data_IF_546061003296
#
_entry.id   IF_546061003296
#
_cell.length_a   1.000
_cell.length_b   1.000
_cell.length_c   1.000
_cell.angle_alpha   90.00
_cell.angle_beta   90.00
_cell.angle_gamma   90.00
#
_symmetry.space_group_name_H-M   'P 1'
#
loop_
_entity.id
_entity.type
_entity.pdbx_description
1 polymer ?
#
# COMPACT_ATOMS: atom_id res chain seq x y z
N UNK A 1 10.61 -24.29 -23.01
CA UNK A 1 11.11 -22.86 -22.36
C UNK A 1 11.19 -23.22 -20.89
N UNK A 2 12.47 -23.25 -20.78
CA UNK A 2 12.52 -23.17 -19.03
C UNK A 2 12.15 -21.26 -18.10
N UNK A 3 11.11 -21.39 -17.20
CA UNK A 3 10.89 -20.53 -16.71
C UNK A 3 12.23 -19.30 -15.80
N UNK A 4 12.15 -18.12 -16.93
CA UNK A 4 13.07 -17.25 -16.44
C UNK A 4 12.19 -15.44 -16.86
N UNK A 5 12.78 -14.89 -16.60
CA UNK A 5 12.10 -13.39 -16.59
C UNK A 5 11.91 -13.19 -18.08
N UNK A 6 12.06 -13.96 -19.00
CA UNK A 6 11.93 -13.80 -20.75
C UNK A 6 10.64 -14.41 -20.47
N UNK A 7 10.53 -15.56 -20.31
CA UNK A 7 9.76 -16.36 -20.63
C UNK A 7 8.09 -16.69 -19.72
N UNK A 8 8.24 -15.97 -18.47
CA UNK A 8 7.44 -15.90 -17.86
C UNK A 8 6.34 -15.04 -18.17
N UNK A 9 5.06 -15.86 -17.44
CA UNK A 9 3.93 -15.21 -18.64
C UNK A 9 3.17 -13.89 -17.65
N UNK A 10 3.33 -13.72 -16.29
CA UNK A 10 3.25 -12.56 -15.08
C UNK A 10 4.32 -11.52 -15.51
N UNK A 11 3.93 -10.38 -15.53
CA UNK A 11 5.09 -8.92 -15.72
C UNK A 11 5.53 -9.30 -14.64
N UNK A 12 4.72 -9.66 -13.47
CA UNK A 12 5.74 -9.05 -12.14
C UNK A 12 7.01 -10.14 -11.87
N UNK A 13 6.66 -11.46 -12.45
CA UNK A 13 7.44 -12.04 -12.93
C UNK A 13 9.17 -12.16 -13.28
N UNK A 14 8.27 -11.75 -14.83
CA UNK A 14 8.93 -11.12 -15.92
C UNK A 14 9.82 -9.82 -15.95
N UNK A 15 8.99 -8.93 -16.89
CA UNK A 15 9.47 -7.49 -17.13
C UNK A 15 9.94 -6.45 -16.26
N UNK A 16 9.04 -6.89 -14.45
CA UNK A 16 9.30 -6.26 -13.61
C UNK A 16 9.79 -6.92 -12.52
N UNK A 17 10.57 -7.83 -12.56
CA UNK A 17 11.27 -9.12 -11.68
C UNK A 17 12.43 -8.33 -10.57
N UNK A 18 13.16 -7.20 -11.39
CA UNK A 18 13.96 -6.70 -10.69
C UNK A 18 13.47 -5.70 -9.61
N UNK A 19 12.40 -5.40 -9.70
CA UNK A 19 11.36 -4.08 -8.76
C UNK A 19 10.67 -5.18 -7.40
N UNK A 20 10.21 -6.46 -8.08
CA UNK A 20 9.08 -7.28 -7.17
C UNK A 20 10.15 -8.42 -6.54
N UNK A 21 11.22 -8.75 -6.47
CA UNK A 21 12.45 -9.68 -5.91
C UNK A 21 12.18 -9.64 -4.58
N UNK A 22 12.32 -8.27 -4.03
CA UNK A 22 11.96 -7.92 -2.49
C UNK A 22 10.66 -8.80 -1.59
N UNK A 23 9.57 -9.29 -2.55
CA UNK A 23 8.56 -10.07 -3.05
C UNK A 23 8.31 -11.52 -1.94
N UNK A 24 9.61 -12.14 -3.07
CA UNK A 24 9.82 -13.52 -3.18
C UNK A 24 9.20 -13.90 -1.91
N UNK A 25 10.67 -13.53 -0.71
CA UNK A 25 10.39 -14.16 0.70
C UNK A 25 8.88 -14.55 1.40
N UNK A 26 8.11 -13.97 0.94
CA UNK A 26 6.69 -13.59 1.19
C UNK A 26 5.54 -14.45 0.55
N UNK A 27 5.58 -14.12 -0.79
CA UNK A 27 4.80 -14.60 -1.44
C UNK A 27 4.96 -15.58 -2.64
N UNK A 28 6.29 -15.65 -2.48
CA UNK A 28 6.24 -17.52 -3.58
C UNK A 28 5.62 -18.16 -3.01
N UNK A 29 5.97 -19.55 -3.74
CA UNK A 29 5.34 -20.58 -3.58
C UNK A 29 6.35 -21.50 -2.26
N UNK A 30 7.78 -20.83 -2.77
CA UNK A 30 8.84 -21.39 -1.28
C UNK A 30 8.45 -20.54 -0.26
N UNK A 31 8.02 -19.08 -0.21
CA UNK A 31 7.59 -18.96 1.05
C UNK A 31 6.70 -19.26 1.78
N UNK A 32 5.80 -19.52 1.22
CA UNK A 32 4.36 -20.26 1.63
C UNK A 32 4.63 -21.49 2.12
N UNK A 33 5.44 -22.37 1.77
CA UNK A 33 5.83 -23.45 2.47
C UNK A 33 6.74 -23.43 3.91
N UNK A 34 7.80 -22.64 3.46
CA UNK A 34 8.32 -21.73 4.43
C UNK A 34 7.64 -21.31 5.82
N UNK A 35 6.65 -20.76 4.96
CA UNK A 35 5.82 -19.89 6.46
C UNK A 35 5.30 -21.17 7.13
N UNK A 36 4.48 -22.14 6.16
CA UNK A 36 4.04 -23.57 6.67
C UNK A 36 4.96 -24.39 8.07
N UNK A 37 6.21 -24.31 7.36
CA UNK A 37 7.11 -25.19 7.93
C UNK A 37 7.40 -24.00 9.83
N UNK A 38 7.41 -22.81 9.56
CA UNK A 38 7.80 -21.97 10.66
C UNK A 38 6.26 -22.52 11.47
N UNK A 39 5.07 -22.10 10.91
CA UNK A 39 3.75 -22.57 12.29
C UNK A 39 3.75 -24.00 12.40
N UNK A 40 4.06 -24.86 12.01
CA UNK A 40 4.14 -26.00 12.52
C UNK A 40 4.69 -26.44 13.41
N UNK A 41 6.66 -25.85 13.13
CA UNK A 41 7.44 -26.12 14.18
C UNK A 41 7.35 -25.47 15.94
N UNK A 42 6.87 -23.94 15.49
CA UNK A 42 6.71 -22.65 16.51
C UNK A 42 5.25 -23.89 17.45
N UNK A 43 4.61 -24.38 16.39
CA UNK A 43 2.64 -24.94 17.15
C UNK A 43 3.60 -26.68 17.94
N UNK A 44 4.41 -27.42 17.88
CA UNK A 44 5.32 -28.50 18.59
C UNK A 44 5.36 -27.75 19.50
N UNK A 45 6.57 -27.01 19.13
CA UNK A 45 7.11 -26.23 20.45
C UNK A 45 6.25 -25.73 21.52
N UNK A 46 4.97 -25.13 20.93
CA UNK A 46 4.36 -24.45 21.69
C UNK A 46 3.44 -25.54 22.49
N UNK A 47 3.24 -27.07 22.14
CA UNK A 47 2.77 -28.41 22.82
C UNK A 47 3.57 -29.17 23.46
N UNK A 48 5.27 -28.88 23.91
CA UNK A 48 5.58 -29.05 24.31
C UNK A 48 5.90 -28.27 25.40
N UNK A 49 5.46 -26.81 25.82
CA UNK A 49 5.52 -25.83 26.33
C UNK A 49 4.72 -26.72 27.70
N UNK A 50 3.42 -27.35 27.36
CA UNK A 50 2.71 -27.69 27.78
C UNK A 50 2.79 -28.99 28.69
N UNK A 51 2.18 -29.31 29.68
CA UNK A 51 2.53 -30.24 30.66
C UNK A 51 1.71 -31.72 30.14
N UNK A 52 1.61 -31.98 28.69
CA UNK A 52 1.24 -32.99 28.59
C UNK A 52 1.98 -34.30 28.68
N UNK A 53 1.62 -35.45 29.03
CA UNK A 53 2.21 -36.56 29.71
C UNK A 53 3.31 -36.91 28.56
N UNK A 54 2.96 -37.11 27.30
CA UNK A 54 3.40 -37.93 26.31
C UNK A 54 4.98 -36.41 26.07
N UNK A 55 4.78 -35.62 25.62
CA UNK A 55 5.62 -34.11 26.02
C UNK A 55 6.43 -34.01 26.81
N UNK A 56 6.09 -34.16 27.91
CA UNK A 56 6.74 -34.20 29.53
C UNK A 56 8.34 -33.90 29.43
N UNK A 57 8.59 -35.30 28.74
CA UNK A 57 10.06 -35.86 28.77
C UNK A 57 11.27 -34.70 27.36
N UNK A 58 10.31 -33.91 26.41
CA UNK A 58 11.14 -33.36 25.47
C UNK A 58 11.98 -32.46 26.33
N UNK A 59 13.23 -32.56 25.56
CA UNK A 59 14.61 -31.87 25.67
C UNK A 59 14.51 -30.19 25.03
N UNK A 60 14.10 -29.38 25.75
CA UNK A 60 13.35 -28.29 25.64
C UNK A 60 14.39 -27.40 24.73
N UNK A 61 16.19 -28.05 25.40
CA UNK A 61 17.35 -27.58 24.18
C UNK A 61 17.61 -27.93 22.99
N UNK A 62 16.85 -28.70 22.16
CA UNK A 62 16.77 -28.82 20.92
C UNK A 62 15.32 -27.42 20.39
N UNK A 63 14.53 -26.89 20.89
CA UNK A 63 13.79 -25.90 20.51
C UNK A 63 14.63 -24.93 19.17
N UNK A 64 15.88 -24.54 19.93
CA UNK A 64 16.28 -23.79 18.58
C UNK A 64 17.03 -24.74 17.69
N UNK A 65 17.34 -25.98 17.75
CA UNK A 65 17.58 -26.76 16.35
C UNK A 65 16.36 -27.06 15.66
N UNK A 66 15.16 -26.98 16.15
CA UNK A 66 13.41 -27.38 15.70
C UNK A 66 13.86 -25.74 14.46
N UNK A 67 13.46 -24.67 15.49
CA UNK A 67 13.57 -23.65 14.87
C UNK A 67 14.42 -23.43 13.74
N UNK A 68 15.75 -23.89 13.52
CA UNK A 68 16.54 -24.18 12.52
C UNK A 68 15.76 -24.36 11.28
N UNK A 69 15.26 -25.31 11.19
CA UNK A 69 14.63 -26.44 10.14
C UNK A 69 13.46 -24.84 9.23
N UNK A 70 13.06 -24.00 9.78
CA UNK A 70 12.43 -22.96 9.13
C UNK A 70 13.64 -21.47 8.86
N UNK A 71 14.33 -21.17 9.64
CA UNK A 71 15.89 -20.52 9.22
C UNK A 71 16.43 -20.43 8.16
N UNK A 72 16.78 -21.88 8.30
CA UNK A 72 17.86 -22.11 7.40
C UNK A 72 17.06 -23.06 5.97
N UNK A 73 15.60 -22.87 5.61
CA UNK A 73 15.01 -23.36 4.81
C UNK A 73 15.51 -22.90 3.69
N UNK A 74 15.61 -23.77 2.40
CA UNK A 74 16.16 -23.21 1.13
C UNK A 74 15.52 -23.98 0.11
N UNK A 75 15.80 -23.22 -0.74
CA UNK A 75 14.74 -23.85 -2.14
C UNK A 75 15.15 -25.73 -2.31
N UNK A 76 15.71 -25.99 -1.82
CA UNK A 76 16.37 -27.45 -2.00
C UNK A 76 15.01 -28.28 -0.62
N UNK A 77 15.09 -27.89 0.03
CA UNK A 77 13.95 -27.91 0.93
C UNK A 77 12.35 -27.86 0.39
N UNK A 78 12.54 -26.86 -0.26
CA UNK A 78 10.87 -26.10 -0.59
C UNK A 78 10.71 -27.37 -1.72
N UNK A 79 11.74 -28.23 -2.58
CA UNK A 79 12.01 -29.18 -3.72
C UNK A 79 11.13 -30.45 -3.14
N UNK A 80 11.98 -31.01 -1.93
CA UNK A 80 11.53 -32.06 -1.45
C UNK A 80 10.54 -31.74 -0.88
N UNK A 81 9.93 -30.70 -0.46
CA UNK A 81 8.60 -30.78 0.23
C UNK A 81 7.11 -31.08 -1.41
N UNK A 82 7.83 -30.40 -2.16
CA UNK A 82 7.34 -30.51 -3.46
C UNK A 82 6.84 -32.25 -4.17
N UNK A 83 8.32 -32.81 -4.00
CA UNK A 83 8.27 -33.63 -4.20
C UNK A 83 7.18 -35.11 -3.64
N UNK A 84 7.37 -34.95 -2.15
CA UNK A 84 6.37 -35.17 -1.37
C UNK A 84 5.17 -35.35 -2.19
N UNK A 85 4.56 -33.50 -2.13
CA UNK A 85 3.08 -33.24 -2.37
C UNK A 85 3.23 -34.09 -3.79
N UNK A 86 3.63 -34.39 -4.72
CA UNK A 86 3.78 -34.73 -6.26
C UNK A 86 3.05 -36.39 -5.70
N UNK A 87 3.08 -37.31 -4.78
CA UNK A 87 3.33 -38.56 -4.53
C UNK A 87 1.44 -38.42 -3.35
N UNK A 88 1.77 -37.56 -2.57
CA UNK A 88 -0.06 -37.29 -1.51
C UNK A 88 -0.70 -36.07 -1.89
N UNK A 89 -0.48 -35.80 -3.13
CA UNK A 89 -1.75 -35.06 -3.52
C UNK A 89 -2.21 -33.68 -2.45
N UNK A 90 -1.38 -33.34 -1.41
CA UNK A 90 -1.90 -32.64 -0.57
C UNK A 90 -1.16 -31.71 0.08
N UNK A 91 -0.67 -30.21 0.01
CA UNK A 91 0.31 -29.56 0.48
C UNK A 91 0.72 -29.90 1.67
N UNK A 92 -0.21 -29.47 2.51
CA UNK A 92 0.08 -29.35 4.04
C UNK A 92 0.45 -30.65 4.34
N UNK A 93 -0.10 -31.49 4.10
CA UNK A 93 0.44 -33.33 4.33
C UNK A 93 2.23 -33.40 3.74
N UNK A 94 2.61 -32.81 3.35
CA UNK A 94 3.78 -32.95 2.42
C UNK A 94 4.70 -32.27 3.38
N UNK A 95 4.06 -31.02 3.99
CA UNK A 95 4.91 -30.49 5.21
C UNK A 95 5.09 -31.14 6.35
N UNK A 96 4.36 -31.85 7.23
CA UNK A 96 4.05 -32.40 7.88
C UNK A 96 4.94 -33.67 7.49
N UNK A 97 4.96 -34.41 6.79
CA UNK A 97 6.13 -35.36 5.98
C UNK A 97 7.26 -34.57 5.73
N UNK A 98 8.12 -33.74 5.62
CA UNK A 98 9.10 -33.26 5.78
C UNK A 98 9.23 -32.72 6.84
N UNK A 99 8.49 -32.19 7.73
CA UNK A 99 9.22 -32.34 8.76
C UNK A 99 9.80 -33.22 10.15
N UNK A 100 8.82 -34.10 9.27
CA UNK A 100 9.00 -35.38 10.44
C UNK A 100 10.49 -36.52 9.88
N UNK A 101 10.83 -36.12 8.70
CA UNK A 101 11.97 -36.05 7.72
C UNK A 101 13.38 -35.46 8.53
N UNK A 102 13.21 -34.24 8.89
CA UNK A 102 13.44 -33.29 9.63
C UNK A 102 14.39 -33.50 11.41
N UNK A 103 13.00 -34.04 11.86
CA UNK A 103 13.20 -34.92 12.59
C UNK A 103 13.90 -36.03 13.00
N UNK A 104 13.80 -37.04 12.12
CA UNK A 104 14.50 -37.88 11.89
C UNK A 104 16.41 -37.84 11.60
N UNK A 105 16.35 -36.63 11.05
CA UNK A 105 17.70 -36.07 10.28
C UNK A 105 18.22 -35.81 12.29
N UNK A 106 17.67 -35.37 13.09
CA UNK A 106 18.59 -34.31 14.24
C UNK A 106 18.73 -35.87 15.04
N UNK A 107 17.55 -36.94 15.26
CA UNK A 107 17.87 -38.30 15.64
C UNK A 107 16.91 -38.06 17.33
N UNK A 108 16.44 -39.63 17.58
CA UNK A 108 15.72 -39.56 19.41
C UNK A 108 14.77 -38.64 18.98
N UNK A 109 13.87 -38.02 18.64
CA UNK A 109 12.76 -37.72 18.20
C UNK A 109 11.55 -38.45 17.99
N UNK A 110 11.89 -40.24 17.41
CA UNK A 110 10.63 -40.55 17.37
C UNK A 110 9.53 -40.93 17.41
N UNK A 111 9.23 -40.95 18.95
CA UNK A 111 8.27 -40.83 20.06
C UNK A 111 7.53 -40.08 19.84
N UNK A 112 7.93 -38.50 19.57
CA UNK A 112 7.13 -37.00 19.22
C UNK A 112 7.04 -36.88 18.15
N UNK A 113 6.94 -37.28 16.59
CA UNK A 113 6.63 -37.10 15.67
C UNK A 113 5.09 -36.71 15.30
N UNK A 114 4.53 -37.69 15.69
CA UNK A 114 3.08 -37.81 15.61
C UNK A 114 2.82 -36.67 16.76
N UNK A 115 2.78 -36.04 17.27
CA UNK A 115 2.29 -34.63 17.76
C UNK A 115 2.86 -33.29 16.89
N UNK A 116 3.07 -33.87 15.71
CA UNK A 116 3.46 -32.62 14.20
C UNK A 116 2.11 -32.49 13.90
N UNK A 117 1.65 -31.61 13.70
CA UNK A 117 0.07 -31.20 13.15
C UNK A 117 -0.76 -32.08 13.90
N UNK A 118 -0.82 -32.01 15.21
CA UNK A 118 -1.58 -32.50 15.95
C UNK A 118 -2.93 -32.17 16.62
N UNK A 119 -4.04 -32.65 16.15
CA UNK A 119 -5.55 -31.99 15.91
C UNK A 119 -5.72 -30.84 15.53
N UNK A 120 -4.72 -30.62 14.04
CA UNK A 120 -4.93 -29.33 13.33
C UNK A 120 -5.66 -30.04 11.89
N UNK A 121 -6.33 -29.07 11.23
CA UNK A 121 -6.60 -29.11 10.03
C UNK A 121 -5.78 -28.16 9.44
N UNK A 122 -5.28 -28.09 7.61
CA UNK A 122 -4.90 -27.66 7.13
C UNK A 122 -5.13 -26.15 7.23
N UNK A 123 -6.02 -25.62 7.45
CA UNK A 123 -6.47 -24.31 7.64
C UNK A 123 -6.12 -23.93 9.28
N UNK A 124 -5.65 -24.45 9.94
CA UNK A 124 -4.89 -24.01 11.12
C UNK A 124 -3.60 -23.25 10.55
N UNK A 125 -3.14 -24.32 9.48
CA UNK A 125 -1.86 -23.49 9.05
C UNK A 125 -1.45 -22.78 7.98
N UNK A 126 -2.60 -22.72 7.03
CA UNK A 126 -3.15 -21.82 5.54
C UNK A 126 -3.42 -20.34 6.51
N UNK A 127 -4.02 -20.69 7.47
CA UNK A 127 -4.73 -19.03 7.99
C UNK A 127 -4.03 -18.68 8.97
N UNK A 128 -2.93 -19.00 9.14
CA UNK A 128 -1.90 -18.19 10.01
C UNK A 128 -0.67 -17.99 9.45
N UNK A 129 -0.21 -18.92 8.16
CA UNK A 129 0.81 -18.65 7.49
C UNK A 129 0.86 -17.27 6.74
N UNK A 130 -0.64 -17.42 5.83
CA UNK A 130 -1.03 -16.23 4.82
C UNK A 130 -0.89 -14.86 5.41
N UNK A 131 -2.01 -14.87 6.89
CA UNK A 131 -1.74 -13.45 7.45
C UNK A 131 -0.32 -13.37 7.86
N UNK A 132 0.21 -13.92 8.35
CA UNK A 132 2.06 -13.94 8.96
C UNK A 132 2.51 -13.20 7.55
N UNK A 133 2.48 -14.15 6.89
CA UNK A 133 3.43 -13.37 5.47
C UNK A 133 3.44 -11.81 5.18
N UNK A 134 1.84 -11.73 5.02
CA UNK A 134 1.09 -10.56 4.29
C UNK A 134 1.50 -9.32 5.76
N UNK A 135 1.57 -9.79 7.15
CA UNK A 135 2.79 -8.92 8.15
C UNK A 135 3.69 -8.28 7.79
N UNK A 136 4.51 -9.09 7.77
CA UNK A 136 5.38 -8.97 7.32
C UNK A 136 5.71 -8.55 5.52
N UNK A 137 5.32 -9.06 4.87
CA UNK A 137 5.38 -7.93 3.60
C UNK A 137 5.36 -6.25 3.76
N UNK A 138 4.05 -6.40 4.65
CA UNK A 138 3.87 -5.13 4.81
C UNK A 138 4.74 -3.90 5.44
N UNK A 139 5.00 -4.56 6.33
CA UNK A 139 6.19 -3.95 7.55
C UNK A 139 7.49 -4.02 7.02
N UNK A 140 7.90 -4.87 6.05
CA UNK A 140 9.89 -4.54 5.98
C UNK A 140 9.77 -4.48 4.42
N UNK A 141 8.68 -4.52 3.67
CA UNK A 141 8.70 -4.03 2.31
C UNK A 141 7.58 -2.79 1.95
N UNK A 142 6.00 -2.83 2.20
CA UNK A 142 5.53 -1.85 1.66
C UNK A 142 4.88 -0.72 2.29
N UNK A 143 5.35 -0.55 3.81
CA UNK A 143 5.71 0.60 4.88
C UNK A 143 6.79 1.39 4.50
N UNK A 144 7.76 0.65 4.40
CA UNK A 144 8.85 1.70 3.81
C UNK A 144 9.15 2.48 2.80
N UNK A 145 8.31 1.51 1.78
CA UNK A 145 8.45 2.20 0.46
C UNK A 145 7.35 3.22 -0.12
N UNK A 146 6.16 3.40 1.28
CA UNK A 146 5.00 4.29 0.95
C UNK A 146 5.44 5.49 2.16
N UNK A 147 6.63 5.17 2.63
CA UNK A 147 6.94 6.45 3.84
C UNK A 147 8.35 7.08 2.91
N UNK A 148 8.98 6.15 1.76
CA UNK A 148 9.95 7.08 1.16
C UNK A 148 9.32 7.65 0.02
N UNK A 149 7.98 7.41 -0.06
CA UNK A 149 7.12 8.22 -1.50
C UNK A 149 6.60 9.60 -0.30
N UNK A 150 6.56 9.35 1.04
CA UNK A 150 5.87 10.29 1.82
C UNK A 150 6.83 11.39 2.00
N UNK A 151 8.03 10.76 2.36
CA UNK A 151 9.26 11.75 2.66
C UNK A 151 9.76 13.02 1.62
N UNK A 152 10.07 11.88 0.32
CA UNK A 152 10.65 12.76 -0.69
C UNK A 152 8.98 14.54 -1.39
N UNK A 153 7.87 13.74 -1.04
CA UNK A 153 6.69 14.58 -0.95
C UNK A 153 7.11 15.93 -0.40
N UNK A 154 7.38 15.49 1.30
CA UNK A 154 7.68 16.59 2.10
C UNK A 154 8.81 17.44 1.47
N UNK A 155 9.83 16.66 1.32
CA UNK A 155 10.93 17.44 0.58
C UNK A 155 10.54 18.93 -0.49
N UNK A 156 9.58 18.33 -1.31
CA UNK A 156 8.64 19.05 -2.58
C UNK A 156 7.84 20.02 -2.15
N UNK A 157 7.27 20.04 -0.80
CA UNK A 157 6.10 20.56 -0.16
C UNK A 157 6.91 21.70 0.49
N UNK A 158 8.40 21.47 1.25
CA UNK A 158 8.80 22.55 1.84
C UNK A 158 9.83 23.26 0.58
N UNK A 159 9.93 23.07 -0.34
CA UNK A 159 11.16 23.30 -1.67
C UNK A 159 10.16 24.36 -2.32
N UNK A 160 8.78 23.86 -2.21
CA UNK A 160 7.92 24.89 -3.30
C UNK A 160 6.73 25.39 -2.90
N UNK A 161 7.38 25.93 -0.78
CA UNK A 161 5.83 26.47 -0.13
C UNK A 161 6.08 27.45 -0.42
N UNK A 162 6.81 28.62 -0.40
CA UNK A 162 6.59 30.20 -1.36
C UNK A 162 6.21 29.92 -2.45
N UNK A 163 6.43 28.98 -3.85
CA UNK A 163 6.26 29.61 -4.82
C UNK A 163 4.55 29.26 -5.14
N UNK A 164 3.91 30.43 -5.80
CA UNK A 164 3.01 30.90 -6.11
C UNK A 164 2.54 29.97 -7.75
N UNK A 165 1.32 29.37 -7.46
CA UNK A 165 0.26 28.79 -8.34
C UNK A 165 -0.65 29.24 -8.90
N UNK A 166 -1.03 29.61 -9.94
CA UNK A 166 -2.69 29.46 -10.53
C UNK A 166 -3.31 27.77 -10.26
N UNK A 167 -4.14 27.55 -9.19
CA UNK A 167 -5.04 27.16 -9.18
C UNK A 167 -6.20 26.71 -10.04
N UNK A 168 -6.50 25.52 -10.45
CA UNK A 168 -7.22 25.19 -11.38
C UNK A 168 -8.73 24.41 -11.07
N UNK A 169 -10.08 24.98 -10.99
CA UNK A 169 -11.33 24.61 -10.68
C UNK A 169 -12.39 24.64 -11.91
N UNK A 170 -12.54 23.09 -12.42
CA UNK A 170 -13.29 22.80 -13.42
C UNK A 170 -12.63 22.41 -14.76
N UNK A 171 -11.20 22.61 -14.24
CA UNK A 171 -10.17 23.26 -15.45
C UNK A 171 -9.96 24.48 -16.09
N UNK A 172 -10.74 25.27 -15.17
CA UNK A 172 -10.81 26.63 -15.36
C UNK A 172 -9.60 27.16 -14.55
N UNK A 173 -9.07 29.02 -14.71
CA UNK A 173 -8.30 29.59 -13.44
C UNK A 173 -9.33 29.83 -12.16
N UNK A 174 -9.11 29.38 -11.30
CA UNK A 174 -9.11 30.15 -9.65
C UNK A 174 -8.37 30.56 -9.00
N UNK A 175 -9.04 31.01 -7.83
CA UNK A 175 -8.22 31.39 -6.66
C UNK A 175 -6.40 30.87 -6.64
N UNK A 176 -5.26 31.85 -6.45
CA UNK A 176 -4.24 31.39 -6.54
C UNK A 176 -3.90 30.29 -5.34
N UNK A 177 -2.81 29.20 -5.27
CA UNK A 177 -2.33 28.45 -4.37
C UNK A 177 -0.50 28.78 -4.46
N UNK A 178 -0.45 27.67 -3.42
CA UNK A 178 0.79 27.79 -3.31
C UNK A 178 1.33 26.26 -3.92
N UNK A 179 2.16 26.07 -4.61
CA UNK A 179 2.73 24.77 -5.34
C UNK A 179 3.12 23.55 -3.69
N UNK A 180 3.80 24.03 -2.98
CA UNK A 180 4.06 23.51 -1.70
C UNK A 180 2.81 22.87 -1.05
N UNK A 181 1.82 23.38 -0.96
CA UNK A 181 0.98 23.54 -0.05
C UNK A 181 0.21 22.31 -0.98
N UNK A 182 -0.11 22.30 -1.99
CA UNK A 182 -0.60 21.23 -3.26
C UNK A 182 -0.46 19.93 -2.88
N UNK A 183 1.21 19.88 -3.18
CA UNK A 183 1.67 18.34 -2.86
C UNK A 183 1.45 18.05 -1.04
N UNK A 184 1.59 18.68 -0.33
CA UNK A 184 1.26 18.49 1.39
C UNK A 184 -0.30 17.83 1.55
N UNK A 185 -0.92 18.24 0.25
CA UNK A 185 -2.15 17.24 0.23
C UNK A 185 -1.95 15.98 0.79
N UNK A 186 -1.55 15.61 -0.88
CA UNK A 186 -1.07 14.06 -0.95
C UNK A 186 0.03 13.77 0.53
N UNK A 187 0.75 14.64 0.80
CA UNK A 187 1.29 14.13 2.11
C UNK A 187 0.30 13.92 3.36
N UNK A 188 -0.43 14.92 3.73
CA UNK A 188 -1.31 14.68 4.72
C UNK A 188 -2.48 13.27 4.42
N UNK A 189 -2.52 12.74 2.94
CA UNK A 189 -3.37 11.84 2.86
C UNK A 189 -2.66 10.48 2.66
N UNK A 190 -1.78 10.61 2.31
CA UNK A 190 -1.13 8.94 2.20
C UNK A 190 -0.77 9.02 3.97
N UNK A 191 -0.06 9.82 4.42
CA UNK A 191 0.14 9.92 5.85
C UNK A 191 -0.79 9.10 6.50
N UNK A 192 -2.27 9.81 6.57
CA UNK A 192 -3.56 9.44 7.61
C UNK A 192 -3.85 7.74 6.78
N UNK A 193 -3.40 7.77 5.54
CA UNK A 193 -3.82 6.16 5.43
C UNK A 193 -2.92 5.08 5.35
N UNK A 194 -1.43 5.28 5.71
CA UNK A 194 -0.57 4.41 5.78
C UNK A 194 -0.77 3.94 7.58
N UNK A 195 -1.39 5.17 8.04
CA UNK A 195 -1.98 5.36 9.37
C UNK A 195 -2.81 3.86 9.98
N UNK A 196 -3.83 4.42 8.46
CA UNK A 196 -5.12 3.25 8.90
C UNK A 196 -4.76 1.98 8.58
N UNK A 197 -3.78 1.99 7.80
CA UNK A 197 -3.26 0.29 7.27
C UNK A 197 -2.69 -0.12 8.33
N UNK A 198 -1.51 0.59 9.45
CA UNK A 198 -1.17 -0.07 10.49
C UNK A 198 -1.81 -0.37 11.15
N UNK A 199 -2.82 0.30 11.41
CA UNK A 199 -4.15 0.41 12.53
C UNK A 199 -5.02 -0.85 12.35
N UNK A 200 -5.05 -1.35 11.33
CA UNK A 200 -5.67 -2.84 10.50
C UNK A 200 -5.28 -3.83 11.55
N UNK A 201 -6.24 -4.85 12.10
CA UNK A 201 -5.85 -6.05 12.69
C UNK A 201 -5.03 -6.98 11.73
N UNK A 202 -4.30 -7.49 12.31
CA UNK A 202 -3.84 -9.62 11.52
C UNK A 202 -4.31 -9.99 12.57
N UNK A 203 -5.16 -10.62 12.03
CA UNK A 203 -5.95 -12.18 12.75
C UNK A 203 -5.56 -13.43 12.01
N UNK A 204 -5.63 -14.48 12.27
CA UNK A 204 -5.43 -15.64 12.17
C UNK A 204 -6.63 -17.00 12.76
N UNK A 205 -7.49 -17.27 12.01
CA UNK A 205 -7.93 -18.94 12.06
C UNK A 205 -7.40 -20.11 12.91
N UNK A 206 -7.49 -20.37 14.21
CA UNK A 206 -6.60 -21.41 14.93
C UNK A 206 -7.70 -22.06 15.96
N UNK A 207 -7.99 -23.13 15.48
CA UNK A 207 -9.26 -24.00 16.17
C UNK A 207 -9.76 -25.67 15.70
N UNK A 208 -8.77 -25.93 15.04
CA UNK A 208 -9.22 -27.29 13.99
C UNK A 208 -10.01 -27.05 13.23
N UNK A 209 -10.71 -28.51 12.82
CA UNK A 209 -11.43 -28.71 11.77
C UNK A 209 -12.78 -28.05 11.66
N UNK A 210 -13.36 -27.47 12.76
CA UNK A 210 -14.77 -26.43 12.64
C UNK A 210 -14.42 -25.41 13.49
N UNK A 211 -13.24 -25.11 14.27
CA UNK A 211 -13.14 -23.99 15.12
C UNK A 211 -13.05 -24.02 16.15
N UNK A 212 -13.38 -25.05 16.83
CA UNK A 212 -13.77 -25.85 18.52
C UNK A 212 -12.88 -26.23 18.89
N UNK A 213 -11.51 -26.51 18.62
CA UNK A 213 -10.79 -27.39 19.10
C UNK A 213 -11.13 -28.98 19.62
N UNK A 214 -12.07 -29.62 18.28
CA UNK A 214 -13.00 -30.99 18.42
C UNK A 214 -11.57 -32.12 19.38
N UNK A 215 -10.78 -32.28 18.25
CA UNK A 215 -9.24 -32.97 18.29
C UNK A 215 -8.97 -32.80 19.36
N UNK A 216 -8.18 -32.12 20.13
CA UNK A 216 -7.30 -31.05 20.88
C UNK A 216 -8.33 -31.97 22.35
N UNK A 217 -9.87 -31.22 22.29
CA UNK A 217 -10.30 -31.35 24.07
C UNK A 217 -10.77 -33.11 23.96
N UNK A 218 -10.92 -33.87 22.80
CA UNK A 218 -11.34 -35.01 22.73
C UNK A 218 -10.26 -35.78 23.41
N UNK A 219 -9.32 -35.49 23.11
CA UNK A 219 -7.24 -36.07 23.48
C UNK A 219 -7.40 -35.70 25.00
N UNK A 220 -6.44 -34.31 25.11
CA UNK A 220 -6.70 -34.02 26.48
C UNK A 220 -8.16 -32.64 27.03
N UNK A 221 -9.19 -33.60 27.69
CA UNK A 221 -10.34 -32.41 27.71
C UNK A 221 -10.49 -31.58 28.96
N UNK A 222 -9.12 -31.90 29.89
CA UNK A 222 -8.69 -31.02 30.83
C UNK A 222 -7.33 -29.66 30.48
N UNK A 223 -7.49 -29.24 29.45
CA UNK A 223 -6.52 -28.38 29.09
C UNK A 223 -7.55 -26.93 28.20
N UNK A 224 -7.43 -25.94 28.70
CA UNK A 224 -8.18 -25.01 27.97
C UNK A 224 -7.47 -24.49 26.48
N UNK A 225 -7.92 -25.34 25.79
CA UNK A 225 -7.19 -25.08 24.30
C UNK A 225 -7.91 -23.78 23.83
N UNK A 226 -8.81 -23.09 24.17
CA UNK A 226 -9.11 -21.83 23.66
C UNK A 226 -7.79 -20.62 24.44
N UNK A 227 -7.34 -20.74 25.74
CA UNK A 227 -6.03 -20.15 26.47
C UNK A 227 -5.02 -20.40 25.16
N UNK A 228 -5.23 -21.77 25.48
CA UNK A 228 -3.41 -22.05 24.35
C UNK A 228 -3.60 -21.54 23.13
N UNK A 229 -4.53 -21.77 22.15
CA UNK A 229 -4.43 -21.23 20.87
C UNK A 229 -4.46 -19.78 20.87
N UNK A 230 -4.72 -18.92 21.97
CA UNK A 230 -5.04 -17.21 21.85
C UNK A 230 -3.21 -17.12 22.14
N UNK A 231 -2.69 -17.64 23.30
CA UNK A 231 -1.27 -17.60 23.46
C UNK A 231 -0.33 -17.98 22.45
N UNK A 232 -0.78 -18.94 21.51
CA UNK A 232 0.34 -19.65 20.04
C UNK A 232 0.47 -18.47 19.47
N UNK A 233 -1.04 -18.29 18.63
CA UNK A 233 -1.32 -16.92 17.75
C UNK A 233 -0.64 -16.02 17.97
N UNK A 234 -0.91 -15.37 19.48
CA UNK A 234 -0.30 -13.92 19.75
C UNK A 234 1.57 -14.28 20.18
N UNK A 235 1.72 -15.03 20.83
CA UNK A 235 2.80 -14.86 21.29
C UNK A 235 3.98 -15.38 20.31
N UNK A 236 3.65 -16.61 19.90
CA UNK A 236 4.50 -17.22 18.65
C UNK A 236 4.43 -16.75 17.10
N UNK A 237 3.29 -16.47 16.46
CA UNK A 237 2.83 -15.51 15.36
C UNK A 237 2.85 -14.24 15.39
N UNK A 238 2.65 -13.27 16.91
CA UNK A 238 2.72 -11.94 16.92
C UNK A 238 0.88 -11.82 16.21
N UNK A 239 0.48 -12.01 15.75
CA UNK A 239 -0.98 -12.16 15.60
C UNK A 239 -2.56 -12.00 16.45
N UNK A 240 -3.36 -11.83 15.93
CA UNK A 240 -4.45 -12.34 17.06
C UNK A 240 -5.40 -12.97 16.57
N UNK A 241 -6.05 -14.13 17.04
CA UNK A 241 -6.75 -15.47 17.20
C UNK A 241 -8.04 -14.69 16.96
N UNK A 242 -8.92 -15.24 16.12
CA UNK A 242 -10.57 -14.65 15.43
C UNK A 242 -10.41 -16.42 16.64
N UNK A 243 -12.00 -15.40 17.43
CA UNK A 243 -13.00 -16.40 18.45
C UNK A 243 -13.71 -16.95 18.02
N UNK A 244 -14.26 -16.67 16.97
CA UNK A 244 -15.49 -17.61 16.14
C UNK A 244 -15.26 -17.57 15.02
N UNK A 245 -14.98 -18.94 14.53
CA UNK A 245 -14.63 -19.32 13.13
C UNK A 245 -15.25 -20.39 12.83
N UNK A 246 -15.38 -21.15 11.20
CA UNK A 246 -15.48 -22.01 10.88
C UNK A 246 -14.08 -23.06 10.72
N UNK A 247 -14.00 -24.08 9.60
CA UNK A 247 -12.94 -24.12 9.58
C UNK A 247 -12.19 -23.72 9.11
N UNK A 248 -12.20 -22.05 8.13
CA UNK A 248 -11.39 -21.16 7.80
C UNK A 248 -11.53 -19.36 8.49
N UNK A 249 -10.64 -19.11 8.49
CA UNK A 249 -10.86 -17.50 8.73
C UNK A 249 -12.24 -16.49 8.63
N UNK A 250 -13.07 -15.55 9.11
CA UNK A 250 -13.40 -14.99 8.18
C UNK A 250 -13.40 -14.32 7.24
N UNK A 251 -11.60 -13.86 7.32
CA UNK A 251 -11.00 -12.92 6.16
C UNK A 251 -11.57 -11.45 6.60
N UNK A 252 -12.15 -11.12 7.03
CA UNK A 252 -13.09 -9.33 7.23
C UNK A 252 -11.61 -8.51 7.52
N UNK A 253 -10.87 -8.83 8.63
CA UNK A 253 -9.78 -8.24 8.98
C UNK A 253 -8.79 -8.19 7.69
N UNK A 254 -8.20 -9.59 6.82
CA UNK A 254 -7.80 -9.76 6.06
C UNK A 254 -8.41 -7.97 4.89
N UNK A 255 -9.43 -8.47 4.27
CA UNK A 255 -10.10 -7.82 3.71
C UNK A 255 -9.99 -6.25 3.77
N UNK A 256 -10.02 -5.68 5.25
CA UNK A 256 -10.06 -4.02 5.75
C UNK A 256 -8.59 -4.01 5.28
N UNK A 257 -7.44 -4.79 5.78
CA UNK A 257 -6.05 -4.82 5.44
C UNK A 257 -6.30 -4.96 3.50
N UNK A 258 -6.75 -5.37 2.73
CA UNK A 258 -6.67 -5.08 1.10
C UNK A 258 -7.66 -3.66 0.43
N UNK A 259 -8.23 -3.44 1.46
CA UNK A 259 -9.35 -2.13 1.15
C UNK A 259 -8.39 -1.47 1.65
N UNK A 260 -7.40 -0.87 3.01
CA UNK A 260 -6.31 -0.38 3.10
C UNK A 260 -5.38 0.77 2.27
N UNK A 261 -5.17 -0.97 1.50
CA UNK A 261 -3.95 -0.74 0.96
C UNK A 261 -4.20 0.02 -0.40
N UNK A 262 -5.57 -0.62 -1.30
CA UNK A 262 -6.31 0.04 -2.16
C UNK A 262 -6.41 1.52 -2.41
N UNK A 263 -6.73 2.16 -0.65
CA UNK A 263 -6.89 3.89 -0.60
C UNK A 263 -5.64 4.38 -1.21
N UNK A 264 -4.59 3.85 -0.15
CA UNK A 264 -3.09 4.28 -0.70
C UNK A 264 -3.35 4.28 -2.08
N UNK A 265 -3.27 3.48 -2.84
CA UNK A 265 -3.01 3.24 -4.08
C UNK A 265 -4.11 3.96 -5.25
N UNK A 266 -5.17 4.68 -4.78
CA UNK A 266 -6.15 5.76 -5.34
C UNK A 266 -5.79 6.88 -4.80
N UNK A 267 -4.77 7.10 -3.98
CA UNK A 267 -4.17 8.16 -3.68
C UNK A 267 -3.34 8.59 -4.51
N UNK A 268 -2.23 7.45 -4.75
CA UNK A 268 -0.80 7.70 -5.87
C UNK A 268 -1.74 8.20 -7.13
N UNK A 269 -2.97 7.42 -7.20
CA UNK A 269 -3.06 7.24 -8.98
C UNK A 269 -3.26 9.26 -9.15
N UNK A 270 -4.40 9.40 -8.03
CA UNK A 270 -4.41 10.94 -7.71
C UNK A 270 -3.05 11.73 -8.22
N UNK A 271 -2.09 11.68 -7.49
CA UNK A 271 -1.26 12.43 -7.30
C UNK A 271 -0.36 12.33 -9.00
N UNK A 272 -0.54 10.88 -9.39
CA UNK A 272 0.23 10.79 -10.59
C UNK A 272 -0.50 11.47 -11.60
N UNK A 273 -1.55 11.49 -11.91
CA UNK A 273 -3.10 12.10 -12.69
C UNK A 273 -2.16 13.83 -12.50
N UNK A 274 -2.20 14.35 -11.54
CA UNK A 274 -1.69 15.40 -11.26
C UNK A 274 -0.51 16.31 -11.46
N UNK A 275 0.36 15.08 -11.43
CA UNK A 275 2.16 15.86 -11.80
C UNK A 275 1.91 15.76 -13.52
N UNK A 276 1.11 14.39 -13.79
CA UNK A 276 0.83 14.35 -15.56
C UNK A 276 0.44 15.80 -16.20
N UNK A 277 -0.56 15.94 -15.33
CA UNK A 277 -1.28 17.43 -15.88
C UNK A 277 -0.71 18.34 -15.56
N UNK A 278 0.37 18.36 -14.52
CA UNK A 278 1.71 19.75 -14.72
C UNK A 278 2.73 19.67 -15.40
N UNK A 279 3.22 18.52 -15.38
CA UNK A 279 3.75 18.39 -16.82
C UNK A 279 3.14 18.58 -17.92
N UNK A 280 2.16 18.17 -18.34
CA UNK A 280 1.05 18.66 -19.79
C UNK A 280 0.98 20.43 -19.93
N UNK A 281 1.09 20.78 -18.40
CA UNK A 281 0.93 22.59 -18.46
C UNK A 281 2.61 22.59 -18.85
N UNK A 282 3.34 22.54 -18.93
CA UNK A 282 4.96 23.21 -18.92
C UNK A 282 5.19 23.54 -17.35
N UNK A 283 4.80 23.03 -16.33
CA UNK A 283 4.54 23.64 -15.12
C UNK A 283 5.84 22.80 -14.52
N UNK A 284 6.66 21.67 -14.83
CA UNK A 284 7.09 20.93 -14.73
C UNK A 284 8.44 20.41 -16.36
N UNK A 285 9.48 20.47 -15.74
CA UNK A 285 10.32 19.57 -17.32
C UNK A 285 10.75 18.18 -16.56
N UNK A 286 11.24 17.69 -17.60
CA UNK A 286 11.81 16.22 -17.01
C UNK A 286 13.08 16.25 -17.32
N UNK A 287 13.87 16.09 -16.30
CA UNK A 287 15.41 15.61 -16.57
C UNK A 287 15.68 14.65 -17.74
N UNK A 288 16.13 14.97 -18.16
CA UNK A 288 16.84 13.88 -19.92
C UNK A 288 18.30 13.03 -19.13
N UNK A 289 18.20 12.01 -19.14
CA UNK A 289 19.34 10.80 -19.20
C UNK A 289 20.28 10.73 -20.64
N UNK A 290 21.25 10.94 -20.87
CA UNK A 290 22.34 10.77 -21.91
C UNK A 290 21.55 9.12 -22.08
N UNK A 291 21.00 8.75 -23.41
CA UNK A 291 21.25 7.76 -24.39
C UNK A 291 19.79 7.20 -23.53
N UNK A 292 19.01 8.09 -23.09
CA UNK A 292 17.53 7.48 -23.16
C UNK A 292 16.70 8.81 -24.35
N UNK A 293 15.57 7.60 -25.44
CA UNK A 293 15.03 7.96 -26.23
C UNK A 293 13.70 8.51 -25.63
N UNK A 294 13.33 9.35 -25.82
CA UNK A 294 11.93 10.16 -25.44
C UNK A 294 10.91 9.24 -26.29
N UNK A 295 11.11 9.48 -27.44
CA UNK A 295 9.62 9.24 -28.08
C UNK A 295 10.35 8.58 -29.46
N UNK A 296 10.45 7.55 -29.99
CA UNK A 296 10.54 6.61 -31.14
C UNK A 296 10.31 7.95 -32.82
N UNK A 297 9.61 8.62 -32.54
CA UNK A 297 9.06 9.66 -33.69
C UNK A 297 9.85 11.07 -33.63
N UNK A 298 9.59 11.46 -32.06
CA UNK A 298 9.71 12.91 -31.96
C UNK A 298 11.26 13.30 -31.06
N UNK A 299 12.63 13.29 -31.57
CA UNK A 299 13.94 13.17 -30.07
C UNK A 299 12.98 14.15 -29.21
N UNK A 300 12.55 15.22 -29.24
CA UNK A 300 12.53 16.55 -28.24
C UNK A 300 11.15 15.95 -27.53
N UNK A 301 10.78 15.23 -27.79
CA UNK A 301 9.18 15.04 -26.68
C UNK A 301 10.03 13.80 -25.30
N UNK A 302 9.12 14.46 -24.44
CA UNK A 302 10.26 13.48 -23.32
C UNK A 302 8.68 13.82 -22.50
N UNK A 303 7.78 12.09 -22.39
CA UNK A 303 6.67 11.70 -22.26
C UNK A 303 7.12 11.42 -20.63
N UNK A 304 5.80 11.59 -19.58
CA UNK A 304 5.52 11.45 -18.52
C UNK A 304 6.04 9.75 -18.14
N UNK A 305 6.24 9.02 -18.69
CA UNK A 305 5.81 7.51 -18.90
C UNK A 305 6.14 6.94 -17.45
N UNK A 306 6.74 7.76 -16.45
CA UNK A 306 6.66 6.92 -15.02
C UNK A 306 5.53 6.89 -14.42
N UNK A 307 4.82 8.32 -14.49
CA UNK A 307 3.19 8.46 -13.63
C UNK A 307 2.43 7.69 -14.76
N UNK A 308 2.43 7.74 -15.72
CA UNK A 308 1.34 6.19 -16.32
C UNK A 308 1.41 5.16 -16.38
N UNK A 309 2.60 4.92 -15.87
CA UNK A 309 3.38 2.89 -15.68
C UNK A 309 2.77 2.89 -14.22
N UNK A 310 2.76 4.19 -13.20
CA UNK A 310 2.23 3.97 -11.73
C UNK A 310 0.68 3.60 -12.13
N UNK A 311 0.19 4.35 -12.64
CA UNK A 311 -1.19 4.52 -12.58
C UNK A 311 -2.20 3.46 -13.32
N UNK A 312 -1.16 2.67 -14.73
CA UNK A 312 -1.61 1.44 -14.96
C UNK A 312 -1.39 0.58 -13.73
N UNK A 313 -0.39 0.63 -13.49
CA UNK A 313 -0.07 -0.73 -12.31
C UNK A 313 -1.25 -0.45 -11.45
N UNK A 314 -1.37 0.51 -10.64
CA UNK A 314 -2.04 0.76 -9.63
C UNK A 314 -3.96 0.34 -10.11
N UNK A 315 -4.33 0.53 -11.00
CA UNK A 315 -5.72 -0.20 -11.51
C UNK A 315 -5.60 -1.77 -11.61
N UNK A 316 -4.77 -1.81 -12.11
CA UNK A 316 -4.61 -3.57 -11.79
C UNK A 316 -4.68 -3.97 -10.34
N UNK A 317 -3.80 -3.53 -9.58
CA UNK A 317 -3.83 -3.62 -7.93
C UNK A 317 -5.16 -3.88 -7.38
N UNK A 318 -5.66 -2.61 -8.00
CA UNK A 318 -6.74 -2.19 -6.99
C UNK A 318 -7.98 -3.13 -7.23
N UNK A 319 -7.81 -3.50 -8.82
CA UNK A 319 -9.18 -4.43 -9.34
C UNK A 319 -8.93 -5.87 -8.61
N UNK A 320 -7.75 -6.69 -7.95
CA UNK A 320 -7.40 -7.75 -7.71
C UNK A 320 -7.35 -7.30 -5.83
N UNK A 321 -7.03 -6.68 -5.42
CA UNK A 321 -7.30 -6.31 -4.22
C UNK A 321 -9.03 -6.13 -3.66
N UNK A 322 -9.71 -5.22 -4.93
CA UNK A 322 -11.30 -5.44 -4.30
C UNK A 322 -11.73 -7.15 -4.60
N UNK A 323 -11.45 -7.64 -5.74
CA UNK A 323 -12.09 -8.58 -5.78
C UNK A 323 -11.50 -9.72 -4.54
N UNK A 324 -10.59 -9.50 -3.70
CA UNK A 324 -10.09 -10.44 -2.78
C UNK A 324 -10.65 -10.25 -1.78
N UNK A 325 -10.90 -8.51 -1.05
CA UNK A 325 -11.79 -8.53 0.01
C UNK A 325 -13.06 -8.54 -0.24
N UNK A 326 -13.73 -9.14 -1.23
CA UNK A 326 -14.96 -9.29 -1.50
C UNK A 326 -15.04 -10.69 -1.61
N UNK A 327 -14.11 -11.55 -2.05
CA UNK A 327 -14.33 -13.27 -2.55
C UNK A 327 -13.62 -13.88 -0.95
N UNK A 328 -12.72 -13.25 -0.27
CA UNK A 328 -12.73 -13.96 0.73
C UNK A 328 -13.63 -14.45 2.10
N UNK A 329 -14.34 -13.61 2.06
CA UNK A 329 -15.16 -13.32 3.26
C UNK A 329 -16.73 -14.20 3.16
N UNK A 330 -16.35 -14.71 1.95
CA UNK A 330 -17.26 -15.51 1.30
C UNK A 330 -17.49 -17.10 1.01
N UNK A 331 -17.73 -17.95 1.80
CA UNK A 331 -17.77 -19.16 1.37
C UNK A 331 -18.97 -20.32 1.95
N UNK A 332 -19.09 -21.52 1.59
CA UNK A 332 -20.10 -22.39 1.62
C UNK A 332 -19.61 -23.36 2.88
N UNK A 333 -20.96 -23.30 3.71
CA UNK A 333 -21.13 -24.05 4.85
C UNK A 333 -19.52 -23.83 5.94
N UNK A 334 -18.85 -24.93 6.31
CA UNK A 334 -17.55 -25.10 6.91
C UNK A 334 -16.38 -24.27 6.10
N UNK A 335 -16.42 -24.78 4.63
CA UNK A 335 -15.68 -24.15 3.74
C UNK A 335 -15.50 -24.68 1.94
N UNK A 336 -15.59 -24.22 1.04
CA UNK A 336 -14.90 -24.72 0.13
C UNK A 336 -13.88 -23.90 -0.16
N UNK A 337 -13.19 -24.89 -1.67
CA UNK A 337 -11.46 -24.86 -1.63
C UNK A 337 -11.41 -23.46 -2.25
N UNK A 338 -12.43 -22.42 -2.80
CA UNK A 338 -11.85 -21.06 -3.20
C UNK A 338 -10.82 -20.36 -3.00
N UNK A 339 -11.18 -20.26 -1.48
CA UNK A 339 -10.26 -19.39 -0.82
C UNK A 339 -8.84 -19.79 -0.84
N UNK A 340 -8.50 -21.39 -0.95
CA UNK A 340 -6.81 -21.32 -1.53
C UNK A 340 -6.66 -21.17 -2.84
N UNK A 341 -6.98 -21.02 -3.62
CA UNK A 341 -7.38 -21.24 -5.19
C UNK A 341 -6.93 -18.76 -5.09
N UNK A 342 -7.16 -18.40 -4.38
CA UNK A 342 -7.91 -16.85 -4.33
C UNK A 342 -6.50 -16.37 -3.63
N UNK A 343 -5.95 -17.10 -2.36
CA UNK A 343 -4.94 -16.24 -1.63
C UNK A 343 -3.49 -16.83 -2.09
N UNK A 344 -3.70 -17.47 -3.20
CA UNK A 344 -2.42 -17.81 -3.91
C UNK A 344 -1.97 -16.06 -4.57
N UNK A 345 -2.97 -15.53 -5.18
CA UNK A 345 -2.56 -14.18 -5.77
C UNK A 345 -2.70 -12.76 -4.75
N UNK A 346 -2.47 -13.21 -3.73
CA UNK A 346 -2.49 -12.07 -2.69
C UNK A 346 -0.88 -11.09 -3.18
N UNK A 347 0.39 -11.80 -3.55
CA UNK A 347 1.46 -11.16 -4.00
C UNK A 347 0.97 -10.48 -5.08
N UNK A 348 0.64 -10.70 -6.14
CA UNK A 348 0.25 -10.09 -7.26
C UNK A 348 -0.34 -8.73 -7.11
N UNK A 349 -0.96 -8.11 -6.32
CA UNK A 349 -1.58 -7.03 -6.34
C UNK A 349 -0.61 -6.05 -5.86
N UNK A 350 0.15 -6.67 -4.69
CA UNK A 350 1.53 -6.03 -3.54
C UNK A 350 2.25 -5.69 -4.59
N UNK A 351 2.63 -6.76 -5.26
CA UNK A 351 3.70 -6.71 -6.94
C UNK A 351 3.23 -5.67 -7.42
N UNK A 352 2.38 -5.16 -7.82
CA UNK A 352 2.02 -4.18 -8.80
C UNK A 352 1.79 -2.69 -8.50
N UNK A 353 1.54 -3.07 -6.65
CA UNK A 353 1.37 -1.73 -5.81
C UNK A 353 3.00 -1.04 -5.59
N UNK A 354 4.21 -1.90 -5.53
CA UNK A 354 5.16 -2.16 -5.37
C UNK A 354 6.01 -1.42 -6.67
N UNK A 355 5.61 -1.89 -7.83
CA UNK A 355 6.24 -1.44 -8.91
C UNK A 355 5.55 0.06 -8.99
N UNK A 356 4.54 0.36 -8.84
CA UNK A 356 3.97 1.67 -9.02
C UNK A 356 4.68 2.70 -8.38
N UNK A 357 4.72 2.28 -6.89
CA UNK A 357 5.35 3.45 -6.14
C UNK A 357 6.75 3.72 -6.56
N UNK A 358 7.48 2.59 -6.74
CA UNK A 358 8.98 2.83 -7.38
C UNK A 358 8.97 3.88 -8.98
N UNK A 359 7.95 3.66 -9.23
CA UNK A 359 7.72 4.24 -11.07
C UNK A 359 7.56 5.83 -10.32
N UNK A 360 6.33 6.03 -9.66
CA UNK A 360 5.73 7.31 -8.86
C UNK A 360 7.26 8.08 -8.09
N UNK A 361 8.05 7.63 -7.74
CA UNK A 361 8.98 7.93 -7.00
C UNK A 361 10.31 8.45 -8.34
N UNK A 362 10.43 7.63 -8.94
CA UNK A 362 10.93 8.21 -10.28
C UNK A 362 10.84 9.04 -11.09
N UNK A 363 9.52 8.99 -11.30
CA UNK A 363 8.77 10.47 -12.03
C UNK A 363 9.26 11.50 -11.32
N UNK A 364 8.86 11.61 -10.30
CA UNK A 364 9.37 13.01 -9.24
C UNK A 364 10.99 13.15 -8.86
N UNK A 365 11.31 11.97 -9.04
CA UNK A 365 13.38 13.07 -9.26
C UNK A 365 13.42 12.71 -11.05
N UNK A 366 12.73 13.21 -11.63
CA UNK A 366 13.30 13.38 -12.56
C UNK A 366 12.71 15.13 -12.95
N UNK A 367 11.26 15.52 -11.73
CA UNK A 367 10.89 16.95 -12.25
C UNK A 367 11.77 18.05 -11.88
N UNK A 368 12.14 19.05 -12.89
CA UNK A 368 12.83 20.68 -12.84
C UNK A 368 11.26 21.50 -12.67
N UNK A 369 11.45 21.97 -11.98
CA UNK A 369 10.32 23.37 -11.40
C UNK A 369 10.44 24.51 -13.11
N UNK A 370 9.15 25.01 -13.15
CA UNK A 370 9.88 25.93 -14.46
C UNK A 370 8.47 27.34 -14.09
N UNK A 371 9.69 27.97 -12.82
CA UNK A 371 8.69 29.17 -12.25
C UNK A 371 8.45 30.07 -13.12
N UNK A 372 8.80 30.37 -14.68
CA UNK A 372 8.51 30.91 -15.19
C UNK A 372 6.94 30.86 -16.09
N UNK A 373 6.95 29.49 -15.95
CA UNK A 373 5.81 29.23 -16.47
C UNK A 373 4.49 29.34 -15.77
N UNK A 374 4.57 29.20 -14.53
CA UNK A 374 3.85 29.53 -13.43
C UNK A 374 3.78 31.11 -13.03
N UNK A 375 4.84 31.93 -13.21
CA UNK A 375 4.76 33.36 -13.70
C UNK A 375 3.70 33.54 -14.47
N UNK A 376 3.94 33.03 -15.20
CA UNK A 376 3.41 33.81 -17.09
C UNK A 376 1.87 33.17 -16.51
N UNK A 377 1.18 32.15 -16.39
CA UNK A 377 -0.05 31.74 -16.13
C UNK A 377 -0.91 32.57 -15.14
N UNK A 378 -0.05 33.30 -13.83
CA UNK A 378 -0.71 34.09 -13.29
C UNK A 378 -0.85 35.83 -13.40
N UNK A 379 0.56 36.15 -14.28
CA UNK A 379 0.55 37.26 -14.88
C UNK A 379 -0.77 37.46 -15.96
N UNK A 380 -1.11 36.24 -16.49
CA UNK A 380 -1.83 36.37 -17.81
C UNK A 380 -3.36 36.11 -17.06
N UNK A 381 -3.73 36.05 -16.00
CA UNK A 381 -4.63 35.69 -15.02
C UNK A 381 -4.71 36.79 -13.84
N UNK A 382 -4.75 38.03 -13.97
CA UNK A 382 -4.72 38.87 -13.02
C UNK A 382 -6.43 39.24 -12.36
N UNK A 383 -7.60 38.38 -13.61
CA UNK A 383 -9.20 38.42 -12.87
C UNK A 383 -9.27 37.33 -11.53
N UNK A 384 -8.50 36.67 -11.26
CA UNK A 384 -8.40 35.70 -10.58
C UNK A 384 -8.60 36.35 -8.73
N UNK A 385 -7.60 37.63 -8.60
CA UNK A 385 -7.73 38.94 -7.64
C UNK A 385 -9.39 39.71 -7.11
N UNK A 386 -10.29 39.35 -8.20
CA UNK A 386 -11.98 39.72 -7.98
C UNK A 386 -11.91 39.53 -6.89
N UNK A 387 -12.35 38.19 -6.20
CA UNK A 387 -12.50 37.50 -5.06
C UNK A 387 -12.44 38.57 -4.03
N UNK A 388 -10.96 38.66 -3.72
CA UNK A 388 -10.20 38.94 -2.68
C UNK A 388 -10.35 40.33 -2.60
N UNK A 389 -10.77 41.69 -3.86
CA UNK A 389 -10.93 42.72 -3.89
C UNK A 389 -12.61 43.01 -3.51
N UNK A 390 -13.33 41.94 -3.82
CA UNK A 390 -14.72 41.83 -3.06
C UNK A 390 -14.84 41.56 -1.84
N UNK A 391 -13.51 40.47 -1.57
CA UNK A 391 -14.23 40.41 -0.12
C UNK A 391 -13.90 41.79 1.31
N UNK A 392 -12.85 42.21 0.34
CA UNK A 392 -12.53 43.55 1.36
C UNK A 392 -13.63 44.60 0.80
N UNK A 393 -14.15 45.05 0.19
CA UNK A 393 -15.20 45.63 -0.23
C UNK A 393 -16.38 45.49 0.67
N UNK A 394 -16.57 44.23 1.12
CA UNK A 394 -18.01 43.46 1.57
C UNK A 394 -17.53 43.90 3.37
N UNK A 395 -15.99 43.77 3.79
CA UNK A 395 -15.40 44.13 5.04
C UNK A 395 -16.26 45.39 5.45
N UNK A 396 -15.90 46.63 4.44
CA UNK A 396 -15.94 47.52 4.23
C UNK A 396 -17.09 48.39 3.77
N UNK A 397 -18.07 47.21 3.94
CA UNK A 397 -20.13 47.19 3.94
C UNK A 397 -20.05 48.61 2.13
N UNK A 398 -19.12 48.11 1.49
CA UNK A 398 -19.52 48.93 0.29
C UNK A 398 -20.64 47.97 -0.84
N UNK A 399 -21.52 49.08 -0.99
CA UNK A 399 -22.79 48.64 -1.79
C UNK A 399 -22.19 47.89 -2.93
N UNK A 400 -23.39 46.54 -3.00
CA UNK A 400 -22.89 46.02 -4.53
C UNK A 400 -21.86 45.44 -4.95
N UNK A 401 -21.12 45.31 -3.97
CA UNK A 401 -19.46 44.61 -4.70
C UNK A 401 -19.31 43.95 -5.02
N UNK A 402 -20.36 42.69 -5.68
CA UNK A 402 -20.44 41.52 -6.78
C UNK A 402 -20.30 42.98 -8.03
N UNK A 403 -21.40 43.45 -7.97
CA UNK A 403 -21.89 43.99 -9.69
C UNK A 403 -20.48 44.83 -9.48
N UNK A 404 -19.98 45.03 -8.75
CA UNK A 404 -19.25 46.36 -9.14
C UNK A 404 -18.60 45.49 -10.36
N UNK A 405 -17.76 44.80 -9.35
CA UNK A 405 -16.52 43.58 -9.90
C UNK A 405 -17.23 42.84 -10.95
N UNK A 406 -18.38 43.01 -11.35
CA UNK A 406 -18.72 42.01 -12.32
C UNK A 406 -18.64 42.88 -13.98
N UNK A 407 -19.52 44.00 -13.42
CA UNK A 407 -19.18 45.28 -14.48
C UNK A 407 -17.52 45.41 -14.87
N UNK A 408 -16.80 45.30 -14.34
CA UNK A 408 -15.02 45.24 -14.71
C UNK A 408 -14.95 43.97 -15.50
N UNK A 409 -15.38 43.01 -14.58
CA UNK A 409 -14.74 41.43 -15.56
C UNK A 409 -15.42 40.69 -16.63
N UNK A 410 -16.18 41.55 -17.19
CA UNK A 410 -17.47 41.23 -18.32
C UNK A 410 -17.53 42.18 -19.67
N UNK A 411 -16.19 42.92 -19.99
CA UNK A 411 -16.23 43.84 -20.76
C UNK A 411 -14.89 42.85 -21.94
N UNK A 412 -15.15 41.69 -21.80
CA UNK A 412 -14.07 40.95 -22.77
C UNK A 412 -12.67 41.60 -23.43
N UNK A 413 -12.09 42.57 -22.49
CA UNK A 413 -10.76 43.21 -21.81
C UNK A 413 -9.83 41.88 -21.43
N UNK A 414 -8.84 42.12 -21.28
CA UNK A 414 -7.52 40.92 -20.70
C UNK A 414 -7.75 41.82 -19.52
N UNK A 415 -7.76 41.51 -17.95
CA UNK A 415 -7.66 42.11 -16.99
C UNK A 415 -6.41 42.17 -16.54
N UNK A 416 -5.34 43.31 -16.52
CA UNK A 416 -4.02 43.78 -16.09
C UNK A 416 -3.83 44.15 -14.70
N UNK A 417 -3.01 44.29 -14.14
CA UNK A 417 -2.32 45.38 -12.78
C UNK A 417 -3.02 46.41 -13.01
N UNK A 418 -2.96 47.26 -14.36
CA UNK A 418 -3.16 48.16 -14.53
C UNK A 418 -4.90 48.73 -14.79
N UNK A 419 -5.96 47.49 -14.95
CA UNK A 419 -6.94 47.60 -15.68
C UNK A 419 -7.60 47.59 -13.93
N UNK A 420 -7.04 47.14 -13.44
CA UNK A 420 -7.56 46.49 -11.88
C UNK A 420 -7.16 47.73 -11.34
N UNK A 421 -5.70 48.86 -11.03
CA UNK A 421 -5.63 49.49 -10.33
C UNK A 421 -6.80 50.64 -10.78
N UNK A 422 -6.80 50.66 -11.68
CA UNK A 422 -7.47 52.03 -12.36
C UNK A 422 -9.25 51.78 -11.88
N UNK A 423 -9.84 50.69 -11.92
CA UNK A 423 -11.23 50.14 -11.50
C UNK A 423 -10.70 50.49 -9.81
N UNK A 424 -9.93 50.64 -8.88
CA UNK A 424 -9.57 50.58 -7.31
C UNK A 424 -9.49 51.96 -7.19
N UNK A 425 -8.99 53.18 -8.37
CA UNK A 425 -9.09 54.26 -7.98
C UNK A 425 -10.58 55.07 -8.15
N UNK A 426 -11.38 54.56 -8.78
CA UNK A 426 -13.27 54.69 -9.03
C UNK A 426 -13.94 54.50 -7.49
N UNK A 427 -13.43 53.54 -6.80
CA UNK A 427 -14.06 53.08 -5.93
C UNK A 427 -14.38 53.99 -4.61
N UNK A 428 -15.09 54.08 -3.95
CA UNK A 428 -15.56 55.34 -3.13
C UNK A 428 -15.27 54.48 -1.27
N UNK A 429 -13.98 54.44 -1.27
CA UNK A 429 -13.51 53.77 -0.06
C UNK A 429 -12.25 54.82 0.37
N UNK A 430 -12.00 54.30 1.58
CA UNK A 430 -10.65 55.65 1.85
C UNK A 430 -9.49 55.23 1.12
N UNK A 431 -8.56 55.89 1.02
CA UNK A 431 -7.17 56.31 0.94
C UNK A 431 -6.28 54.74 1.12
N UNK A 432 -6.29 54.54 2.24
CA UNK A 432 -6.08 53.17 3.05
C UNK A 432 -6.59 52.03 2.29
N UNK A 433 -7.94 51.80 2.51
CA UNK A 433 -8.30 50.68 1.82
C UNK A 433 -8.33 50.42 0.45
N UNK A 434 -8.21 51.83 -0.30
CA UNK A 434 -7.34 51.97 -1.91
C UNK A 434 -5.91 51.16 -2.03
N UNK A 435 -5.05 51.58 -0.89
CA UNK A 435 -3.74 51.28 -0.90
C UNK A 435 -3.99 49.87 -0.53
N UNK A 436 -4.29 49.29 0.02
CA UNK A 436 -4.95 47.58 0.42
C UNK A 436 -5.09 47.16 -0.84
N UNK A 437 -6.23 47.92 -1.34
CA UNK A 437 -6.60 47.10 -2.58
C UNK A 437 -5.58 46.74 -4.16
N UNK A 438 -4.56 47.53 -4.00
CA UNK A 438 -3.59 47.46 -4.83
C UNK A 438 -2.70 46.97 -5.09
N UNK A 439 -2.07 46.65 -3.71
CA UNK A 439 -1.45 45.63 -2.90
C UNK A 439 -1.64 44.63 -3.09
N UNK A 440 -3.24 44.17 -3.56
CA UNK A 440 -3.34 42.92 -4.17
C UNK A 440 -3.06 41.96 -5.25
N UNK A 441 -1.99 40.73 -5.06
CA UNK A 441 -1.53 40.81 -6.70
C UNK A 441 -1.89 39.23 -6.82
N UNK A 442 -1.95 38.61 -8.15
CA UNK A 442 -2.23 36.69 -8.38
C UNK A 442 -0.78 36.07 -7.33
N UNK A 443 -0.07 37.08 -7.01
CA UNK A 443 1.36 36.50 -6.48
C UNK A 443 1.11 36.30 -5.05
N UNK A 444 0.27 37.25 -4.25
CA UNK A 444 0.42 36.97 -2.84
C UNK A 444 -0.84 36.76 -2.53
N UNK A 445 -1.63 36.39 -3.21
CA UNK A 445 -3.11 36.06 -3.11
C UNK A 445 -3.42 34.71 -2.90
N UNK A 446 -2.84 34.16 -1.89
CA UNK A 446 -2.28 32.65 -1.48
C UNK A 446 -2.87 32.16 -0.48
N UNK A 447 -3.33 33.27 0.46
CA UNK A 447 -3.50 32.64 1.87
C UNK A 447 -1.92 32.37 2.51
N UNK A 448 -2.70 31.64 3.57
CA UNK A 448 -1.62 30.94 4.85
C UNK A 448 -1.01 30.09 4.48
#
# INVERSE_FOLDING_TARGET
>A
MTLDALTAVSPIDGRYRSKTECLADYFSEYALIRYRVRVEIEYFITLCELPLPQLKSFNSALFEQLRDIYRNFDEAAAARVKEIESITNHDVKAVEYFIKEEFDKIGGLDDYKEFIHFGLTSQDINNTSVPLSVKEALVEVFYPQVEELIAQLKEYAEAWKNVPMLAKTHGQPASPTRLGKEVEVYVYRLSEQLATLRNCKMTAKFGGATGNFNAHHVAYPQHDWRAFGNRFVSEKLGLEREKWTTQISNYDHLGSVFDAIRRINTIIIDLDRDFWMYISMEYFKQKIKAGEVGSSAMPHKVNPIDFENSEGNLGIANAILQFLAQKLPVSRLQRDLTDSTVLRNVGVPVGHSVIAIQSTLKGLRKLILNEEKLREDLENTWAVVAEAIQTILRREAYPHPYEALKALTRTNEKMTEETIHAFVQTLNVSDSVKAELMAITPYNYTGI
#
